data_IF_853417714051
#
_entry.id   IF_853417714051
#
_cell.length_a   1.000
_cell.length_b   1.000
_cell.length_c   1.000
_cell.angle_alpha   90.00
_cell.angle_beta   90.00
_cell.angle_gamma   90.00
#
_symmetry.space_group_name_H-M   'P 1'
#
loop_
_entity.id
_entity.type
_entity.pdbx_description
1 polymer ?
#
# COMPACT_ATOMS: atom_id res chain seq x y z
N UNK A 1 -10.49 -4.31 47.86
CA UNK A 1 -9.49 -3.62 46.90
C UNK A 1 -9.09 -5.35 45.85
N UNK A 2 -10.19 -4.47 44.36
CA UNK A 2 -10.22 -5.76 43.69
C UNK A 2 -8.98 -5.56 42.68
N UNK A 3 -8.15 -6.32 42.41
CA UNK A 3 -7.14 -6.52 42.05
C UNK A 3 -8.03 -7.10 40.23
N UNK A 4 -8.30 -6.52 39.89
CA UNK A 4 -8.61 -6.31 38.28
C UNK A 4 -7.03 -7.32 37.17
N UNK A 5 -7.51 -8.51 37.12
CA UNK A 5 -6.68 -9.00 36.47
C UNK A 5 -6.74 -8.18 34.80
N UNK A 6 -5.38 -7.78 34.49
CA UNK A 6 -5.01 -7.83 32.90
C UNK A 6 -5.30 -8.68 32.43
N UNK A 7 -6.09 -8.90 31.35
CA UNK A 7 -6.33 -10.13 30.69
C UNK A 7 -5.15 -10.17 29.45
N UNK A 8 -4.26 -10.81 29.32
CA UNK A 8 -2.73 -11.28 28.14
C UNK A 8 -3.92 -11.50 27.33
N UNK A 9 -4.42 -10.69 26.60
CA UNK A 9 -4.14 -11.13 25.23
C UNK A 9 -3.45 -11.45 24.47
N UNK A 10 -3.58 -13.31 23.85
CA UNK A 10 -2.19 -13.91 23.02
C UNK A 10 -1.67 -12.76 22.48
N UNK A 11 -0.19 -12.99 22.53
CA UNK A 11 0.71 -12.76 21.34
C UNK A 11 0.71 -13.95 20.17
N UNK A 12 -0.21 -14.03 19.25
CA UNK A 12 0.08 -14.76 18.49
C UNK A 12 0.68 -13.67 17.39
N UNK A 13 1.63 -14.39 16.48
CA UNK A 13 2.41 -14.16 15.64
C UNK A 13 1.26 -13.00 14.49
N UNK A 14 1.30 -12.11 14.71
CA UNK A 14 0.43 -11.54 13.84
C UNK A 14 1.30 -10.49 12.32
N UNK A 15 1.85 -11.29 11.65
CA UNK A 15 2.93 -10.90 10.43
C UNK A 15 1.70 -10.77 9.50
N UNK A 16 1.95 -10.01 8.49
CA UNK A 16 1.34 -9.69 7.17
C UNK A 16 2.24 -9.27 6.37
N UNK A 17 1.14 -10.08 5.37
CA UNK A 17 2.07 -10.31 3.60
C UNK A 17 1.21 -9.63 3.01
N UNK A 18 1.88 -9.09 1.63
CA UNK A 18 0.71 -8.39 0.25
C UNK A 18 -0.20 -9.52 0.28
N UNK A 19 -1.47 -9.15 -0.11
CA UNK A 19 -2.43 -9.69 -0.85
C UNK A 19 -2.17 -10.29 -2.06
N UNK A 20 -1.61 -11.67 -2.57
CA UNK A 20 -1.70 -11.83 -3.41
C UNK A 20 -2.07 -11.95 -4.90
N UNK A 21 -3.54 -11.75 -4.51
CA UNK A 21 -5.11 -11.63 -5.12
C UNK A 21 -4.73 -10.35 -6.21
N UNK A 22 -4.33 -8.94 -4.64
CA UNK A 22 -4.41 -7.33 -5.75
C UNK A 22 -3.14 -7.42 -5.60
N UNK A 23 -2.16 -7.68 -5.64
CA UNK A 23 -0.32 -7.79 -5.26
C UNK A 23 -0.22 -6.58 -4.64
N UNK A 24 -0.75 -6.55 -3.66
CA UNK A 24 -0.66 -5.29 -2.34
C UNK A 24 -0.92 -3.78 -2.61
N UNK A 25 -2.14 -3.73 -3.47
CA UNK A 25 -2.42 -2.54 -3.48
C UNK A 25 -3.89 -2.33 -3.30
N UNK A 26 -4.77 -3.20 -2.72
CA UNK A 26 -6.02 -3.63 -1.87
C UNK A 26 -7.21 -2.89 -2.96
N UNK A 27 -6.87 -2.78 -4.05
CA UNK A 27 -7.97 -2.29 -5.33
C UNK A 27 -7.52 -3.09 -6.57
N UNK A 28 -8.69 -4.10 -7.16
CA UNK A 28 -8.75 -4.99 -8.41
C UNK A 28 -9.84 -3.90 -9.53
N UNK A 29 -8.80 -3.99 -10.80
CA UNK A 29 -9.43 -2.97 -12.04
C UNK A 29 -10.64 -3.97 -12.72
N UNK A 30 -12.02 -3.19 -12.75
CA UNK A 30 -12.83 -3.69 -13.77
C UNK A 30 -12.22 -3.53 -14.92
N UNK A 31 -12.50 -4.59 -16.10
CA UNK A 31 -12.34 -4.45 -17.39
C UNK A 31 -13.29 -3.45 -17.90
N UNK A 32 -12.84 -2.72 -18.45
CA UNK A 32 -13.46 -1.69 -19.68
C UNK A 32 -14.99 -2.69 -20.27
N UNK A 33 -15.91 -1.67 -20.29
CA UNK A 33 -17.00 -2.54 -21.12
C UNK A 33 -16.51 -2.70 -22.74
N UNK A 34 -17.13 -3.56 -23.17
CA UNK A 34 -17.13 -4.01 -24.53
C UNK A 34 -16.73 -2.39 -25.40
N UNK A 35 -17.85 -1.32 -25.11
CA UNK A 35 -18.44 -0.29 -25.90
C UNK A 35 -17.14 0.63 -25.40
N UNK A 36 -16.73 1.20 -24.68
CA UNK A 36 -15.76 2.28 -23.88
C UNK A 36 -14.87 1.83 -24.69
N UNK A 37 -14.07 0.12 -24.68
CA UNK A 37 -12.94 -0.07 -25.23
C UNK A 37 -12.80 -0.16 -27.12
N UNK A 38 -14.32 -0.17 -27.64
CA UNK A 38 -14.18 0.28 -29.20
C UNK A 38 -14.24 1.40 -29.38
N UNK A 39 -15.05 2.26 -29.05
CA UNK A 39 -15.40 3.65 -29.00
C UNK A 39 -13.43 4.24 -28.72
N UNK A 40 -12.86 3.54 -28.10
CA UNK A 40 -11.21 4.59 -28.16
C UNK A 40 -10.69 4.06 -29.24
N UNK A 41 -10.59 2.85 -29.27
CA UNK A 41 -9.58 2.16 -30.65
C UNK A 41 -10.26 2.83 -32.15
N UNK A 42 -11.95 3.26 -31.90
CA UNK A 42 -12.02 3.70 -33.08
C UNK A 42 -11.55 5.33 -33.59
N UNK A 43 -11.58 5.70 -32.30
CA UNK A 43 -11.01 7.19 -32.30
C UNK A 43 -9.15 7.40 -32.28
N UNK A 44 -8.33 5.89 -31.76
CA UNK A 44 -7.14 6.10 -32.20
C UNK A 44 -7.09 5.94 -33.41
N UNK A 45 -7.35 4.76 -34.20
CA UNK A 45 -7.31 4.38 -35.64
C UNK A 45 -7.68 5.79 -36.33
N UNK A 46 -8.89 6.78 -35.62
CA UNK A 46 -8.64 7.93 -36.71
C UNK A 46 -7.91 9.12 -36.60
N UNK A 47 -7.36 9.04 -35.33
CA UNK A 47 -6.14 10.05 -35.22
C UNK A 47 -5.00 9.58 -35.93
N UNK A 48 -4.75 8.00 -35.89
CA UNK A 48 -3.69 7.23 -37.04
C UNK A 48 -4.02 7.88 -38.56
N UNK A 49 -5.03 8.27 -38.68
CA UNK A 49 -5.46 7.93 -40.19
C UNK A 49 -5.11 9.38 -40.71
N UNK A 50 -5.12 10.13 -39.61
CA UNK A 50 -5.47 11.51 -39.96
C UNK A 50 -4.06 11.91 -39.26
N UNK A 51 -2.62 10.89 -39.27
CA UNK A 51 -1.36 11.59 -39.30
C UNK A 51 -0.94 11.96 -38.07
N UNK A 52 -1.98 11.82 -36.78
CA UNK A 52 -1.98 12.80 -35.65
C UNK A 52 -1.82 13.89 -35.72
N UNK A 53 -2.98 14.62 -36.65
CA UNK A 53 -3.79 16.01 -36.57
C UNK A 53 -4.41 15.64 -35.43
N UNK A 54 -4.45 16.44 -34.61
CA UNK A 54 -5.90 17.24 -33.61
C UNK A 54 -5.46 16.60 -32.44
N UNK A 55 -6.58 16.86 -31.39
CA UNK A 55 -6.16 16.55 -30.56
C UNK A 55 -5.74 14.39 -29.87
N UNK A 56 -5.01 13.96 -28.95
CA UNK A 56 -4.95 12.59 -28.97
C UNK A 56 -6.03 12.07 -28.05
N UNK A 57 -6.70 10.61 -28.57
CA UNK A 57 -7.88 9.89 -27.75
C UNK A 57 -7.14 9.91 -26.44
N UNK A 58 -7.85 9.74 -25.04
CA UNK A 58 -7.62 9.54 -24.07
C UNK A 58 -7.92 8.31 -23.67
N UNK A 59 -6.84 7.47 -23.33
CA UNK A 59 -6.78 6.39 -22.81
C UNK A 59 -7.52 5.98 -21.92
N UNK A 60 -8.95 5.54 -21.91
CA UNK A 60 -9.82 5.19 -20.67
C UNK A 60 -9.19 4.41 -19.80
N UNK A 61 -9.67 4.91 -18.59
CA UNK A 61 -9.20 4.26 -17.10
C UNK A 61 -10.12 3.34 -16.32
N UNK A 62 -10.12 2.16 -16.31
CA UNK A 62 -11.37 1.26 -15.70
C UNK A 62 -11.20 1.68 -14.59
N UNK A 63 -12.57 1.39 -14.14
CA UNK A 63 -12.63 1.80 -12.18
C UNK A 63 -12.38 0.44 -11.37
N UNK A 64 -12.34 0.82 -10.53
CA UNK A 64 -11.15 0.34 -9.05
C UNK A 64 -12.66 -0.33 -8.48
N UNK A 65 -12.07 -1.43 -7.62
CA UNK A 65 -13.21 -1.69 -6.71
C UNK A 65 -12.28 -2.45 -5.56
N UNK A 66 -12.46 -2.70 -4.27
CA UNK A 66 -12.35 -3.12 -3.05
C UNK A 66 -12.26 -4.41 -3.68
N UNK A 67 -10.50 -4.85 -3.17
CA UNK A 67 -10.02 -6.18 -3.39
C UNK A 67 -10.89 -7.14 -2.30
N UNK A 68 -12.07 -8.46 -2.47
CA UNK A 68 -13.08 -8.79 -1.79
C UNK A 68 -11.71 -9.87 -0.80
N UNK A 69 -10.42 -9.91 -1.29
CA UNK A 69 -9.87 -11.25 -0.49
C UNK A 69 -9.02 -10.21 0.85
N UNK A 70 -8.98 -9.37 0.49
CA UNK A 70 -8.54 -8.53 1.84
C UNK A 70 -9.21 -7.49 2.17
N UNK A 71 -10.60 -7.52 1.69
CA UNK A 71 -11.60 -5.98 2.24
C UNK A 71 -10.98 -4.82 1.83
N UNK A 72 -9.87 -4.45 0.83
CA UNK A 72 -9.50 -2.97 0.43
C UNK A 72 -8.23 -3.14 1.37
N UNK A 73 -7.56 -3.73 2.13
CA UNK A 73 -6.34 -3.24 2.93
C UNK A 73 -5.12 -3.01 1.84
N UNK A 74 -5.10 -4.47 0.91
CA UNK A 74 -3.93 -4.78 0.22
C UNK A 74 -3.41 -6.03 1.07
N UNK A 75 -3.32 -6.21 2.53
CA UNK A 75 -2.33 -6.77 3.14
C UNK A 75 -3.55 -8.35 3.63
N UNK A 76 -2.71 -9.00 4.53
CA UNK A 76 -3.15 -10.75 4.75
C UNK A 76 -2.79 -11.06 6.03
N UNK A 77 -2.88 -11.43 7.11
CA UNK A 77 -2.36 -12.69 7.65
C UNK A 77 -1.32 -13.35 7.63
N UNK A 78 -0.14 -13.62 7.81
CA UNK A 78 0.85 -14.19 7.78
C UNK A 78 0.81 -15.20 8.69
N UNK A 79 1.83 -16.75 8.92
CA UNK A 79 2.89 -16.95 9.69
C UNK A 79 3.83 -16.13 9.69
N UNK A 80 4.49 -15.95 9.30
CA UNK A 80 5.90 -14.77 9.64
C UNK A 80 5.71 -13.55 8.48
N UNK A 81 6.76 -12.77 8.47
CA UNK A 81 7.15 -11.97 7.73
C UNK A 81 7.91 -12.19 6.43
N UNK A 82 7.47 -11.65 5.51
CA UNK A 82 8.03 -11.79 4.06
C UNK A 82 9.59 -11.98 4.20
N UNK A 83 10.51 -12.77 3.61
CA UNK A 83 12.02 -12.84 3.29
C UNK A 83 12.24 -11.94 2.48
N UNK A 84 12.91 -10.82 2.68
CA UNK A 84 13.45 -9.67 1.67
C UNK A 84 14.23 -10.59 0.33
N UNK A 85 13.57 -9.76 -0.66
CA UNK A 85 14.17 -10.29 -1.90
C UNK A 85 15.13 -9.19 -2.46
N UNK A 86 16.22 -9.79 -2.18
CA UNK A 86 17.88 -8.93 -2.27
C UNK A 86 17.78 -9.16 -3.75
N UNK A 87 17.56 -10.06 -4.56
CA UNK A 87 17.53 -10.26 -5.80
C UNK A 87 17.29 -9.35 -7.05
N UNK A 88 15.89 -9.23 -6.53
CA UNK A 88 14.87 -8.26 -7.91
C UNK A 88 14.50 -6.87 -7.13
N UNK A 89 15.31 -6.05 -5.90
CA UNK A 89 14.85 -5.18 -5.44
C UNK A 89 15.95 -4.18 -4.76
N UNK A 90 16.47 -3.48 -4.80
CA UNK A 90 17.62 -2.02 -4.53
C UNK A 90 17.42 -1.87 -2.96
N UNK A 91 18.79 -2.57 -2.04
CA UNK A 91 18.48 -2.35 -0.27
C UNK A 91 18.20 -0.75 -0.51
N UNK A 92 16.95 -0.47 0.44
CA UNK A 92 16.54 1.07 1.17
C UNK A 92 17.28 1.49 2.13
N UNK A 93 18.22 2.55 2.09
CA UNK A 93 18.27 3.52 3.27
C UNK A 93 17.21 4.45 3.79
N UNK A 94 16.44 3.89 4.77
CA UNK A 94 15.44 5.10 5.00
C UNK A 94 16.35 6.07 6.12
N UNK A 95 16.30 7.10 5.86
CA UNK A 95 16.57 8.41 7.16
C UNK A 95 15.95 8.89 7.61
N UNK A 96 15.07 8.60 8.81
CA UNK A 96 14.71 9.28 9.47
C UNK A 96 13.42 8.20 9.87
N UNK A 97 13.35 7.75 11.45
CA UNK A 97 12.61 7.19 12.27
C UNK A 97 11.24 7.99 12.56
N UNK A 98 10.59 8.91 11.90
CA UNK A 98 9.27 9.24 12.50
C UNK A 98 8.30 8.72 11.84
N UNK A 99 6.81 8.92 12.34
CA UNK A 99 6.22 8.12 11.18
C UNK A 99 5.57 7.51 10.05
N UNK A 100 6.47 8.28 9.10
CA UNK A 100 6.41 8.60 8.09
C UNK A 100 7.61 7.37 7.18
N UNK A 101 8.41 7.53 8.05
CA UNK A 101 9.89 6.79 7.93
C UNK A 101 9.92 5.24 8.27
N UNK A 102 8.95 4.93 9.47
CA UNK A 102 8.75 3.85 9.96
C UNK A 102 7.09 3.05 9.06
N UNK A 103 6.40 4.10 8.47
CA UNK A 103 5.38 3.72 8.15
C UNK A 103 5.89 3.22 6.75
N UNK A 104 6.98 4.06 5.68
CA UNK A 104 7.84 3.03 4.59
C UNK A 104 8.69 1.86 5.13
N UNK A 105 9.37 1.58 6.05
CA UNK A 105 10.14 0.64 6.23
C UNK A 105 8.91 -0.44 6.60
N UNK A 106 7.80 -0.41 7.09
CA UNK A 106 6.72 -1.14 7.37
C UNK A 106 6.30 -2.08 6.05
N UNK A 107 5.91 -0.81 4.78
CA UNK A 107 5.27 -1.15 3.62
C UNK A 107 6.75 -1.66 2.85
N UNK A 108 7.89 -1.33 2.98
CA UNK A 108 8.98 -2.37 2.38
C UNK A 108 8.60 -3.90 3.19
N UNK A 109 8.98 -3.88 4.28
CA UNK A 109 8.86 -5.33 5.30
C UNK A 109 7.62 -6.06 4.38
N UNK A 110 6.20 -5.64 4.20
CA UNK A 110 4.98 -6.50 3.75
C UNK A 110 5.39 -6.47 2.45
N UNK A 111 6.04 -5.90 1.69
CA UNK A 111 6.67 -6.27 0.16
C UNK A 111 7.46 -7.25 -0.22
N UNK A 112 8.55 -7.40 1.05
CA UNK A 112 9.93 -8.22 0.78
C UNK A 112 10.71 -7.40 0.35
N UNK A 113 10.49 -5.80 0.24
CA UNK A 113 12.05 -4.87 -0.22
C UNK A 113 12.83 -4.61 0.80
N UNK A 114 14.06 -4.78 1.12
CA UNK A 114 15.43 -5.09 1.74
C UNK A 114 15.23 -3.40 1.73
N UNK A 115 15.96 -3.29 3.36
CA UNK A 115 16.01 -1.73 3.77
C UNK A 115 16.88 -1.73 5.15
N UNK A 116 17.28 -0.71 4.99
CA UNK A 116 18.19 -0.03 6.65
C UNK A 116 17.55 1.08 7.06
N UNK A 117 16.36 1.13 8.13
CA UNK A 117 16.31 2.21 9.01
C UNK A 117 17.02 2.89 9.88
N UNK A 118 17.55 4.29 9.81
CA UNK A 118 18.38 5.22 10.30
C UNK A 118 17.52 5.96 11.23
N UNK A 119 17.71 6.44 12.40
CA UNK A 119 17.18 7.16 12.99
C UNK A 119 18.51 8.41 14.13
N UNK A 120 18.31 9.75 13.91
CA UNK A 120 19.70 10.64 14.86
C UNK A 120 19.15 10.15 16.25
N UNK A 121 18.18 10.02 16.79
CA UNK A 121 17.86 9.64 18.49
C UNK A 121 18.18 8.08 18.74
N UNK A 122 19.14 8.26 20.03
CA UNK A 122 19.26 7.01 20.14
C UNK A 122 18.89 5.86 21.11
N UNK A 123 17.57 6.28 21.19
CA UNK A 123 16.06 5.26 21.94
C UNK A 123 14.99 6.37 21.82
N UNK A 124 13.94 5.46 22.28
CA UNK A 124 12.36 5.79 21.52
C UNK A 124 12.07 6.95 22.63
N UNK A 125 12.50 7.19 23.97
CA UNK A 125 12.08 8.00 24.73
C UNK A 125 13.45 9.07 24.65
N UNK A 126 14.12 9.58 23.47
CA UNK A 126 15.16 10.85 23.52
C UNK A 126 14.33 11.96 23.67
N UNK A 127 13.28 11.54 23.15
CA UNK A 127 12.51 13.35 23.21
C UNK A 127 11.06 13.08 23.84
N UNK A 128 10.77 13.85 24.32
CA UNK A 128 9.75 14.51 25.35
C UNK A 128 8.41 14.17 24.13
N UNK A 129 7.33 13.40 24.31
CA UNK A 129 5.71 13.21 23.40
C UNK A 129 5.16 14.76 23.15
N UNK A 130 5.34 15.04 22.27
CA UNK A 130 5.10 16.13 21.30
C UNK A 130 4.08 16.22 21.49
N UNK A 131 2.81 17.45 20.59
CA UNK A 131 1.81 17.38 20.39
C UNK A 131 1.29 16.37 19.66
N UNK A 132 -0.13 15.96 20.29
CA UNK A 132 -0.46 14.87 19.11
C UNK A 132 -1.13 15.17 17.39
N UNK A 133 -0.46 14.51 16.66
CA UNK A 133 -0.78 14.54 15.30
C UNK A 133 -2.39 13.83 14.93
N UNK A 134 -2.76 14.36 14.04
CA UNK A 134 -4.08 13.78 13.87
C UNK A 134 -3.70 13.52 12.50
N UNK A 135 -4.41 12.49 12.27
CA UNK A 135 -4.74 11.67 11.06
C UNK A 135 -6.18 12.28 10.05
N UNK A 136 -6.09 13.33 9.46
CA UNK A 136 -7.13 14.32 9.59
C UNK A 136 -8.17 13.75 7.85
N UNK A 137 -7.73 12.58 7.30
CA UNK A 137 -7.72 12.01 6.07
C UNK A 137 -7.42 10.38 6.58
N UNK A 138 -7.39 9.47 7.47
CA UNK A 138 -7.34 8.55 7.25
C UNK A 138 -8.36 7.81 8.03
N UNK A 139 -9.16 8.33 8.23
CA UNK A 139 -10.55 7.18 9.25
C UNK A 139 -10.71 6.14 7.92
N UNK A 140 -10.63 6.60 6.96
CA UNK A 140 -11.24 5.49 5.50
C UNK A 140 -9.86 4.61 5.31
N UNK A 141 -8.92 5.13 5.58
CA UNK A 141 -7.81 4.15 5.00
C UNK A 141 -7.40 3.54 6.36
N UNK A 142 -7.60 3.75 7.72
CA UNK A 142 -7.60 2.83 8.79
C UNK A 142 -8.56 1.75 9.18
N UNK A 143 -10.00 1.65 8.27
CA UNK A 143 -10.86 1.04 8.68
C UNK A 143 -10.43 -0.34 7.76
N UNK A 144 -9.42 -0.55 7.77
CA UNK A 144 -8.49 -1.42 7.02
C UNK A 144 -9.58 -2.96 7.35
#
# INVERSE_FOLDING_TARGET
MKLEELEKSGNGKNSWTICPECQGRGKKSRRLSKKVRLLYQIALDQFEKTNGEGTPPIKPKANLYSCPDCSGSGLIPSDSFPVADTENYPHVAIIGGGIGGVALAVACLHRGIPFTLFERDTDFEARSQGYGLTLQQASRAIEG
#
